data_IF_515955176818
#
_entry.id   IF_515955176818
#
_cell.length_a   1.000
_cell.length_b   1.000
_cell.length_c   1.000
_cell.angle_alpha   90.00
_cell.angle_beta   90.00
_cell.angle_gamma   90.00
#
_symmetry.space_group_name_H-M   'P 1'
#
loop_
_entity.id
_entity.type
_entity.pdbx_description
1 polymer ?
#
# COMPACT_ATOMS: atom_id res chain seq x y z
N UNK A 1 -29.25 13.53 11.75
CA UNK A 1 -28.75 13.77 13.63
C UNK A 1 -28.24 12.47 14.32
N UNK A 2 -28.97 11.39 14.12
CA UNK A 2 -28.12 10.27 14.96
C UNK A 2 -26.38 9.42 13.89
N UNK A 3 -26.61 9.75 13.02
CA UNK A 3 -25.55 9.18 11.96
C UNK A 3 -24.33 10.53 11.65
N UNK A 4 -24.77 11.77 11.64
CA UNK A 4 -24.11 12.86 11.55
C UNK A 4 -22.87 13.05 13.11
N UNK A 5 -23.66 12.74 13.93
CA UNK A 5 -23.15 12.79 14.89
C UNK A 5 -21.84 11.68 15.49
N UNK A 6 -21.97 10.67 14.95
CA UNK A 6 -21.21 9.56 14.93
C UNK A 6 -19.99 9.36 14.08
N UNK A 7 -20.61 10.13 12.86
CA UNK A 7 -19.52 10.01 11.59
C UNK A 7 -18.16 11.19 12.42
N UNK A 8 -18.97 12.80 12.66
CA UNK A 8 -17.92 13.93 13.84
C UNK A 8 -17.41 12.90 14.81
N UNK A 9 -17.56 12.23 15.24
CA UNK A 9 -17.23 11.85 16.34
C UNK A 9 -16.12 10.77 15.84
N UNK A 10 -16.35 9.54 14.97
CA UNK A 10 -14.84 9.02 14.20
C UNK A 10 -14.09 9.72 13.78
N UNK A 11 -14.21 10.84 13.21
CA UNK A 11 -13.74 12.00 12.74
C UNK A 11 -12.72 12.71 13.70
N UNK A 12 -13.05 12.97 15.13
CA UNK A 12 -12.62 13.77 16.03
C UNK A 12 -11.32 12.94 16.56
N UNK A 13 -11.98 11.30 16.73
CA UNK A 13 -11.04 10.59 17.02
C UNK A 13 -10.06 9.91 16.29
N UNK A 14 -10.62 10.09 15.26
CA UNK A 14 -9.60 9.83 13.98
C UNK A 14 -7.99 10.58 13.68
N UNK A 15 -8.49 11.76 14.02
CA UNK A 15 -7.65 13.54 13.41
C UNK A 15 -6.31 13.41 15.18
N UNK A 16 -7.39 12.79 16.34
CA UNK A 16 -6.56 12.72 17.45
C UNK A 16 -5.60 11.79 17.16
N UNK A 17 -6.07 10.52 17.12
CA UNK A 17 -5.44 9.65 17.00
C UNK A 17 -3.75 9.47 16.11
N UNK A 18 -4.22 10.46 15.36
CA UNK A 18 -2.57 11.10 13.95
C UNK A 18 -2.08 11.97 14.56
N UNK A 19 -2.48 12.75 15.77
CA UNK A 19 -1.59 14.21 16.48
C UNK A 19 -0.70 13.33 17.48
N UNK A 20 -1.97 12.19 18.31
CA UNK A 20 -0.70 11.29 19.41
C UNK A 20 0.11 10.42 18.47
N UNK A 21 -0.10 10.00 17.68
CA UNK A 21 1.09 8.80 16.90
C UNK A 21 2.59 10.00 16.69
N UNK A 22 1.90 10.82 15.73
CA UNK A 22 2.86 11.63 15.21
C UNK A 22 3.71 12.80 16.31
N UNK A 23 2.77 13.26 17.18
CA UNK A 23 3.89 13.67 18.51
C UNK A 23 4.37 13.13 19.69
N UNK A 24 4.31 11.82 19.96
CA UNK A 24 5.02 10.97 20.85
C UNK A 24 5.70 9.48 19.78
N UNK A 25 6.00 9.96 18.49
CA UNK A 25 6.33 9.06 17.63
C UNK A 25 7.44 7.94 18.18
N UNK A 26 8.55 8.72 18.89
CA UNK A 26 9.61 8.56 19.50
C UNK A 26 9.54 7.03 21.01
N UNK A 27 8.20 7.74 21.57
CA UNK A 27 8.01 7.55 23.07
C UNK A 27 7.34 5.65 22.36
N UNK A 28 6.52 5.43 21.36
CA UNK A 28 5.70 4.78 20.99
C UNK A 28 6.59 3.50 20.01
N UNK A 29 7.71 3.79 19.15
CA UNK A 29 8.65 3.25 18.47
C UNK A 29 9.50 2.40 19.86
N UNK A 30 9.60 3.11 21.12
CA UNK A 30 10.08 2.13 22.28
C UNK A 30 9.31 1.22 22.53
N UNK A 31 8.21 1.55 22.85
CA UNK A 31 7.07 0.65 23.16
C UNK A 31 6.98 -0.47 22.28
N UNK A 32 6.59 0.19 20.86
CA UNK A 32 6.72 -1.33 19.86
C UNK A 32 7.79 -1.97 19.81
N UNK A 33 9.23 -1.96 20.52
CA UNK A 33 10.13 -2.51 19.94
C UNK A 33 10.16 -3.26 21.47
N UNK A 34 9.93 -2.95 22.84
CA UNK A 34 9.86 -3.23 24.02
C UNK A 34 8.43 -4.59 23.72
N UNK A 35 7.23 -4.17 23.55
CA UNK A 35 6.13 -5.36 23.13
C UNK A 35 6.40 -6.50 21.86
N UNK A 36 6.99 -6.15 21.07
CA UNK A 36 7.39 -7.06 19.97
C UNK A 36 8.41 -7.85 20.80
N UNK A 37 9.70 -7.46 21.50
CA UNK A 37 11.01 -8.78 21.96
C UNK A 37 10.42 -9.48 23.72
N UNK A 38 9.19 -8.65 24.20
CA UNK A 38 8.60 -9.68 25.57
C UNK A 38 7.69 -10.26 24.74
N UNK A 39 7.20 -10.24 23.65
CA UNK A 39 5.90 -11.20 22.89
C UNK A 39 6.95 -12.40 22.07
N UNK A 40 7.48 -11.71 21.78
CA UNK A 40 8.58 -13.22 20.97
C UNK A 40 9.48 -13.50 21.73
N UNK A 41 10.33 -13.08 22.91
CA UNK A 41 11.31 -13.53 23.72
C UNK A 41 11.44 -15.37 23.74
N UNK A 42 10.54 -16.19 23.82
CA UNK A 42 10.67 -17.60 23.18
C UNK A 42 10.81 -17.99 21.97
N UNK A 43 10.85 -17.62 21.33
CA UNK A 43 10.62 -18.05 19.74
C UNK A 43 12.24 -18.88 19.34
N UNK A 44 12.06 -19.39 18.82
CA UNK A 44 13.91 -20.29 17.91
C UNK A 44 14.51 -19.19 17.72
N UNK A 45 14.00 -18.53 16.99
CA UNK A 45 15.02 -17.10 16.45
C UNK A 45 15.38 -15.96 17.11
N UNK A 46 14.55 -15.88 18.33
CA UNK A 46 15.23 -14.75 19.08
C UNK A 46 15.75 -15.12 20.48
N UNK A 47 15.73 -16.32 20.76
CA UNK A 47 16.51 -17.22 21.52
C UNK A 47 17.91 -17.43 21.32
N UNK A 48 18.03 -17.48 19.90
CA UNK A 48 19.99 -17.58 19.67
C UNK A 48 20.46 -16.42 19.80
N UNK A 49 19.69 -15.05 19.85
CA UNK A 49 20.85 -13.87 20.11
C UNK A 49 20.41 -12.97 21.31
N UNK A 50 19.72 -13.64 22.57
CA UNK A 50 19.30 -13.43 23.71
C UNK A 50 20.10 -14.72 25.11
N UNK A 51 21.04 -14.14 25.36
CA UNK A 51 21.52 -14.80 26.62
C UNK A 51 20.66 -14.36 27.94
N UNK A 52 19.77 -15.43 28.80
CA UNK A 52 19.26 -14.99 29.76
C UNK A 52 17.97 -14.04 30.10
N UNK A 53 17.74 -13.29 28.55
CA UNK A 53 16.06 -12.47 29.04
C UNK A 53 16.62 -11.33 28.93
N UNK A 54 17.82 -10.98 28.34
CA UNK A 54 18.47 -9.32 28.12
C UNK A 54 17.84 -8.75 26.91
N UNK A 55 16.71 -8.00 26.70
CA UNK A 55 15.65 -8.47 25.55
C UNK A 55 15.75 -6.77 25.10
N UNK A 56 16.24 -5.94 25.82
CA UNK A 56 16.32 -4.94 26.02
C UNK A 56 16.96 -4.09 24.43
N UNK A 57 16.29 -2.72 24.12
CA UNK A 57 16.69 -2.31 22.70
C UNK A 57 18.18 -2.15 22.17
N UNK A 58 19.17 -1.76 23.82
CA UNK A 58 19.95 -1.76 23.05
C UNK A 58 21.12 -2.90 22.59
N UNK A 59 20.52 -4.49 23.47
CA UNK A 59 20.89 -5.81 23.03
C UNK A 59 20.54 -6.32 21.81
N UNK A 60 19.25 -6.00 21.92
CA UNK A 60 18.36 -6.06 20.15
C UNK A 60 19.42 -5.27 19.37
N UNK A 61 19.68 -4.17 19.04
CA UNK A 61 20.48 -3.63 18.47
C UNK A 61 21.74 -4.37 17.94
N UNK A 62 22.55 -4.74 18.98
CA UNK A 62 23.51 -5.27 19.52
C UNK A 62 24.12 -6.98 18.77
N UNK A 63 22.51 -7.71 19.14
CA UNK A 63 22.71 -9.49 19.37
C UNK A 63 21.83 -9.53 18.16
N UNK A 64 20.79 -8.83 17.10
CA UNK A 64 20.01 -9.73 15.94
C UNK A 64 20.91 -8.61 15.21
N UNK A 65 21.08 -9.36 14.06
CA UNK A 65 21.94 -9.23 12.79
C UNK A 65 20.56 -8.54 11.93
N UNK A 66 20.84 -7.15 11.17
CA UNK A 66 20.52 -6.77 9.61
C UNK A 66 20.46 -7.64 8.93
N UNK A 67 18.82 -8.59 8.20
CA UNK A 67 18.71 -9.73 7.69
C UNK A 67 17.84 -9.28 6.39
N UNK A 68 17.88 -9.91 5.27
CA UNK A 68 17.27 -10.36 4.22
C UNK A 68 16.18 -10.65 4.33
N UNK A 69 15.66 -10.98 3.14
CA UNK A 69 14.54 -12.47 2.76
C UNK A 69 15.00 -13.51 2.97
N UNK A 70 16.41 -13.78 2.11
CA UNK A 70 17.22 -14.99 2.06
C UNK A 70 17.56 -15.62 3.32
N UNK A 71 17.73 -14.89 4.47
CA UNK A 71 18.37 -15.07 5.51
C UNK A 71 17.12 -15.46 6.66
N UNK A 72 15.91 -15.23 6.66
CA UNK A 72 14.98 -16.06 6.97
C UNK A 72 13.71 -16.81 6.12
N UNK A 73 14.03 -17.30 4.91
CA UNK A 73 13.33 -17.55 4.28
C UNK A 73 13.42 -19.43 4.90
N UNK A 74 13.99 -19.61 5.23
CA UNK A 74 14.21 -21.30 5.90
C UNK A 74 12.94 -21.22 6.94
N UNK A 75 13.33 -20.35 7.57
CA UNK A 75 11.48 -20.23 8.93
C UNK A 75 10.84 -20.40 8.11
N UNK A 76 10.43 -19.44 7.09
CA UNK A 76 8.86 -19.00 6.17
C UNK A 76 8.89 -20.30 6.15
N UNK A 77 9.55 -20.91 5.00
CA UNK A 77 9.60 -22.50 4.29
C UNK A 77 9.18 -23.47 5.55
N UNK A 78 9.72 -23.41 6.84
CA UNK A 78 8.96 -24.47 7.89
C UNK A 78 7.67 -24.13 8.22
N UNK A 79 7.04 -23.08 8.44
CA UNK A 79 5.50 -22.60 8.81
C UNK A 79 4.95 -22.74 7.67
N UNK A 80 5.73 -22.67 5.91
CA UNK A 80 4.29 -23.02 5.10
C UNK A 80 4.25 -24.81 4.79
N UNK A 81 5.29 -25.09 5.26
CA UNK A 81 5.33 -26.45 5.21
C UNK A 81 4.43 -26.95 6.54
N UNK A 82 4.04 -26.68 7.67
CA UNK A 82 3.07 -27.13 8.50
C UNK A 82 3.94 -27.45 9.92
N UNK A 83 5.07 -26.68 10.22
CA UNK A 83 5.77 -26.62 11.52
C UNK A 83 5.41 -25.12 12.24
N UNK A 84 5.21 -25.06 13.77
CA UNK A 84 4.53 -23.91 14.16
C UNK A 84 5.32 -22.75 13.91
N UNK A 85 4.36 -21.84 13.82
CA UNK A 85 5.03 -20.32 14.18
C UNK A 85 5.88 -19.74 15.00
N UNK A 86 6.11 -20.74 16.26
CA UNK A 86 7.00 -20.60 17.62
C UNK A 86 8.24 -20.48 17.09
N UNK A 87 8.94 -20.74 15.96
CA UNK A 87 10.27 -20.28 15.04
C UNK A 87 10.31 -19.12 15.02
N UNK A 88 9.54 -18.39 14.92
CA UNK A 88 9.57 -16.99 13.88
C UNK A 88 9.15 -16.25 15.22
N UNK A 89 7.64 -16.38 15.91
CA UNK A 89 7.33 -15.64 16.00
C UNK A 89 6.42 -16.18 17.07
N UNK A 90 5.86 -16.10 18.39
CA UNK A 90 5.21 -16.05 19.50
C UNK A 90 3.60 -16.70 19.15
N UNK A 91 2.85 -15.79 18.50
CA UNK A 91 1.10 -16.07 17.99
C UNK A 91 1.24 -16.71 16.80
N UNK A 92 -0.11 -17.50 16.42
CA UNK A 92 -0.12 -18.10 15.64
C UNK A 92 -0.45 -17.30 14.18
N UNK A 93 0.30 -17.57 12.81
CA UNK A 93 0.00 -17.27 11.87
C UNK A 93 -1.80 -17.68 11.10
N UNK A 94 -2.33 -16.69 10.50
CA UNK A 94 -3.75 -16.79 9.85
C UNK A 94 -3.45 -16.88 8.22
N UNK A 95 -1.87 -16.21 7.81
CA UNK A 95 -1.92 -16.18 6.76
C UNK A 95 -0.47 -15.74 6.04
N UNK A 96 -0.28 -16.00 4.73
CA UNK A 96 1.17 -15.28 4.10
C UNK A 96 0.70 -14.17 3.06
N UNK A 97 1.34 -13.35 3.52
CA UNK A 97 1.48 -12.14 2.55
C UNK A 97 2.33 -12.41 1.17
N UNK A 98 1.81 -12.51 -0.19
CA UNK A 98 2.77 -12.75 -1.38
C UNK A 98 3.19 -11.01 -1.56
N UNK A 99 4.49 -10.82 -1.90
CA UNK A 99 5.18 -9.57 -2.21
C UNK A 99 5.43 -9.67 -3.34
N UNK A 100 5.17 -8.18 -4.21
CA UNK A 100 5.27 -8.55 -5.49
C UNK A 100 6.98 -8.17 -6.01
N UNK A 101 8.03 -8.20 -4.72
CA UNK A 101 9.21 -8.84 -4.73
C UNK A 101 9.31 -10.26 -4.71
N UNK A 102 10.42 -10.32 -5.69
CA UNK A 102 10.84 -12.41 -5.41
C UNK A 102 12.08 -12.38 -5.30
N UNK A 103 12.12 -13.42 -4.77
CA UNK A 103 13.32 -14.47 -4.17
C UNK A 103 13.43 -15.43 -5.31
N UNK A 104 14.70 -15.89 -5.83
CA UNK A 104 14.42 -16.93 -6.48
C UNK A 104 13.00 -17.27 -7.74
N UNK A 105 12.54 -15.99 -8.02
CA UNK A 105 11.79 -16.35 -9.35
C UNK A 105 10.03 -16.61 -8.75
N UNK A 106 10.01 -16.61 -7.45
CA UNK A 106 8.68 -17.07 -6.64
C UNK A 106 8.63 -15.70 -5.42
N UNK A 107 7.49 -15.06 -5.50
CA UNK A 107 7.17 -14.05 -4.44
C UNK A 107 7.29 -14.76 -2.81
N UNK A 108 7.93 -13.37 -2.58
CA UNK A 108 8.40 -13.32 -0.92
C UNK A 108 7.18 -13.50 -0.13
N UNK A 109 7.13 -14.48 0.95
CA UNK A 109 5.87 -14.80 1.47
C UNK A 109 5.83 -14.07 2.93
N UNK A 110 5.47 -13.35 3.39
CA UNK A 110 5.86 -12.48 3.92
C UNK A 110 4.49 -12.74 5.55
N UNK A 111 4.91 -13.03 6.69
CA UNK A 111 3.73 -14.30 7.35
C UNK A 111 2.96 -12.50 8.30
N UNK A 112 1.29 -13.24 8.98
CA UNK A 112 0.39 -12.27 8.88
C UNK A 112 -0.25 -12.73 10.15
N UNK A 113 -0.35 -12.47 11.02
CA UNK A 113 -1.49 -12.74 12.32
C UNK A 113 -2.45 -11.70 12.17
N UNK A 114 -3.21 -12.29 12.68
CA UNK A 114 -4.74 -11.42 12.92
C UNK A 114 -4.33 -10.25 13.21
N UNK A 115 -3.79 -10.27 14.82
CA UNK A 115 -3.58 -8.47 15.11
C UNK A 115 -2.79 -7.78 14.61
N UNK A 116 -1.72 -8.22 13.53
CA UNK A 116 -0.76 -7.49 12.43
C UNK A 116 -1.96 -7.20 11.26
N UNK A 117 -2.90 -7.49 10.82
CA UNK A 117 -3.50 -7.24 10.15
C UNK A 117 -4.37 -6.07 10.35
N UNK A 118 -5.06 -6.44 11.07
CA UNK A 118 -6.16 -5.09 11.98
C UNK A 118 -5.23 -4.20 12.33
N UNK A 119 -4.25 -4.35 12.98
CA UNK A 119 -3.28 -3.10 13.10
C UNK A 119 -3.29 -1.83 12.03
N UNK A 120 -2.83 -2.66 10.61
CA UNK A 120 -2.80 -2.18 9.44
C UNK A 120 -3.99 -1.53 8.88
N UNK A 121 -4.85 -1.93 9.37
CA UNK A 121 -6.48 -1.59 8.87
C UNK A 121 -6.93 0.11 9.58
N UNK A 122 -5.76 0.11 10.54
CA UNK A 122 -5.79 2.08 10.93
C UNK A 122 -5.72 3.02 9.64
N UNK A 123 -4.64 2.39 8.82
CA UNK A 123 -4.00 3.51 7.89
C UNK A 123 -5.04 3.49 6.91
N UNK A 124 -5.64 2.86 5.77
CA UNK A 124 -6.99 3.37 5.33
C UNK A 124 -7.93 4.15 5.88
N UNK A 125 -7.97 4.28 6.72
CA UNK A 125 -9.07 5.08 8.36
C UNK A 125 -8.34 6.46 7.97
N UNK A 126 -6.98 6.69 8.53
CA UNK A 126 -6.70 7.68 9.05
C UNK A 126 -5.96 8.43 7.05
N UNK A 127 -6.07 7.96 6.29
CA UNK A 127 -5.94 8.17 4.80
C UNK A 127 -7.28 9.31 4.42
N UNK A 128 -8.25 8.14 4.36
CA UNK A 128 -9.94 8.99 4.33
C UNK A 128 -10.04 9.78 5.26
N UNK A 129 -9.91 10.38 6.65
CA UNK A 129 -10.08 11.41 7.37
C UNK A 129 -8.95 12.91 6.71
N UNK A 130 -7.80 12.28 6.07
CA UNK A 130 -6.93 13.67 5.71
C UNK A 130 -7.50 14.01 4.57
N UNK A 131 -8.00 12.61 3.50
CA UNK A 131 -8.11 13.16 2.43
C UNK A 131 -9.35 14.45 2.33
N UNK A 132 -10.13 13.97 3.57
CA UNK A 132 -11.80 14.77 3.74
C UNK A 132 -11.43 15.96 4.25
N UNK A 133 -10.63 16.09 5.05
CA UNK A 133 -9.97 17.28 5.77
C UNK A 133 -9.32 18.52 4.69
N UNK A 134 -8.30 17.73 3.71
CA UNK A 134 -7.87 19.00 2.52
C UNK A 134 -8.73 19.45 1.18
N UNK A 135 -9.68 18.14 1.07
CA UNK A 135 -10.44 18.06 -0.04
C UNK A 135 -11.92 18.36 0.33
N UNK A 136 -12.60 19.15 0.26
CA UNK A 136 -13.85 20.01 0.43
C UNK A 136 -15.26 19.11 -0.82
N UNK A 137 -16.43 18.48 -0.09
CA UNK A 137 -17.02 17.81 -1.06
C UNK A 137 -16.81 16.48 -0.81
N UNK A 138 -15.66 15.63 -0.64
CA UNK A 138 -15.04 14.28 -0.41
C UNK A 138 -16.28 13.15 0.23
N UNK A 139 -17.04 13.84 0.92
CA UNK A 139 -17.90 13.09 1.68
C UNK A 139 -19.28 13.18 1.36
N UNK A 140 -19.71 14.29 0.07
CA UNK A 140 -20.85 14.32 -0.28
C UNK A 140 -21.24 13.38 -1.44
N UNK A 141 -20.61 12.62 -1.95
CA UNK A 141 -20.52 11.37 -3.04
C UNK A 141 -19.60 10.36 -2.87
N UNK A 142 -19.52 9.54 -4.04
CA UNK A 142 -19.18 8.14 -3.79
C UNK A 142 -17.62 8.26 -4.79
N UNK A 143 -16.58 7.10 -4.23
CA UNK A 143 -15.65 6.93 -4.70
C UNK A 143 -15.51 5.67 -5.85
N UNK A 144 -15.31 6.11 -7.00
CA UNK A 144 -14.67 5.20 -8.20
C UNK A 144 -13.79 4.98 -7.97
N UNK A 145 -13.98 3.82 -7.01
CA UNK A 145 -12.33 3.68 -7.23
C UNK A 145 -12.44 1.93 -7.60
N UNK A 146 -11.30 1.90 -8.64
CA UNK A 146 -11.12 0.32 -9.54
C UNK A 146 -10.13 -0.31 -8.59
N UNK A 147 -10.27 -1.56 -7.68
CA UNK A 147 -10.47 -2.27 -7.43
C UNK A 147 -10.05 -4.26 -7.79
N UNK A 148 -9.13 -4.77 -7.62
CA UNK A 148 -9.08 -6.13 -8.32
C UNK A 148 -7.93 -7.07 -7.38
N UNK A 149 -8.98 -7.95 -7.43
CA UNK A 149 -8.22 -9.50 -6.40
C UNK A 149 -7.29 -10.33 -7.62
N UNK A 150 -6.56 -10.88 -6.64
CA UNK A 150 -5.75 -11.92 -7.56
C UNK A 150 -5.88 -13.12 -7.14
N UNK A 151 -5.52 -14.34 -7.87
CA UNK A 151 -5.96 -15.58 -7.45
C UNK A 151 -5.18 -15.90 -6.04
N UNK A 152 -5.15 -17.11 -5.09
CA UNK A 152 -4.76 -17.18 -3.61
C UNK A 152 -4.36 -18.25 -4.15
N UNK A 153 -3.04 -18.96 -3.22
CA UNK A 153 -2.27 -20.22 -3.31
C UNK A 153 -2.31 -20.53 -1.82
N UNK A 154 -2.90 -21.63 -1.54
CA UNK A 154 -2.46 -22.63 -0.34
C UNK A 154 -1.08 -23.40 -0.26
N UNK A 155 -0.84 -23.16 0.91
CA UNK A 155 0.77 -24.00 1.12
C UNK A 155 0.74 -24.80 1.83
N UNK A 156 1.70 -25.97 2.02
CA UNK A 156 1.35 -27.43 2.09
C UNK A 156 0.89 -27.27 3.78
N UNK A 157 1.07 -26.34 4.27
CA UNK A 157 0.16 -26.01 5.71
C UNK A 157 -1.28 -26.12 6.00
N UNK A 158 -1.96 -25.87 4.90
CA UNK A 158 -3.12 -25.03 4.72
C UNK A 158 -3.34 -23.92 4.54
N UNK A 159 -2.45 -22.97 5.10
CA UNK A 159 -2.43 -21.59 5.10
C UNK A 159 -2.70 -20.37 3.45
N UNK A 160 -3.07 -19.99 3.44
CA UNK A 160 -3.81 -19.39 2.52
C UNK A 160 -2.42 -18.10 2.36
N UNK A 161 -2.56 -17.60 1.14
CA UNK A 161 -1.04 -16.96 0.32
C UNK A 161 -1.66 -15.94 -0.39
N UNK A 162 -1.39 -14.54 -0.24
CA UNK A 162 -1.83 -13.91 -1.74
C UNK A 162 -1.53 -12.67 -1.37
N UNK A 163 -2.36 -11.35 -2.32
CA UNK A 163 -1.46 -9.97 -2.32
C UNK A 163 -2.31 -9.72 -1.15
N UNK A 164 -1.93 -8.50 -0.30
CA UNK A 164 -2.43 -7.69 0.88
C UNK A 164 -3.67 -7.38 0.49
N UNK A 165 -3.98 -6.50 -0.77
CA UNK A 165 -5.28 -5.86 -1.21
C UNK A 165 -6.08 -7.14 -1.07
N UNK A 166 -5.70 -7.89 -1.69
CA UNK A 166 -7.12 -8.85 -1.78
C UNK A 166 -7.62 -9.86 -0.58
N UNK A 167 -6.58 -9.92 -0.08
CA UNK A 167 -6.54 -10.37 1.95
C UNK A 167 -7.50 -9.08 2.12
N UNK A 168 -7.30 -8.05 2.25
CA UNK A 168 -8.30 -6.58 2.46
C UNK A 168 -9.68 -6.69 1.95
N UNK A 169 -9.51 -7.11 0.54
CA UNK A 169 -10.91 -6.71 -0.46
C UNK A 169 -12.36 -7.81 0.22
N UNK A 170 -11.31 -8.66 0.57
CA UNK A 170 -12.14 -10.31 1.38
C UNK A 170 -12.33 -9.95 2.82
N UNK A 171 -11.81 -9.23 3.12
CA UNK A 171 -12.22 -8.66 5.02
C UNK A 171 -13.63 -8.17 4.96
N UNK A 172 -14.11 -8.54 6.19
CA UNK A 172 -15.08 -7.99 6.33
C UNK A 172 -15.40 -6.09 6.69
N UNK A 173 -14.10 -5.98 7.32
CA UNK A 173 -13.71 -5.00 7.48
C UNK A 173 -13.59 -3.48 6.23
N UNK A 174 -13.03 -4.11 4.71
CA UNK A 174 -13.75 -3.55 4.01
C UNK A 174 -15.41 -3.67 3.22
N UNK A 175 -15.70 -4.62 3.24
CA UNK A 175 -17.14 -5.14 2.86
C UNK A 175 -18.09 -4.29 4.22
N UNK A 176 -17.78 -4.00 4.76
CA UNK A 176 -18.54 -3.33 5.74
C UNK A 176 -18.44 -1.85 6.32
N UNK A 177 -16.94 -1.22 5.83
CA UNK A 177 -16.61 -0.35 5.56
C UNK A 177 -16.65 0.34 4.06
N UNK A 178 -15.55 0.62 3.67
CA UNK A 178 -14.81 1.51 2.36
C UNK A 178 -15.92 1.34 1.23
N UNK A 179 -16.08 -0.10 0.97
CA UNK A 179 -17.02 -0.43 0.27
C UNK A 179 -18.44 0.33 -0.47
N UNK A 180 -18.81 0.06 0.71
CA UNK A 180 -20.22 0.91 1.04
C UNK A 180 -19.93 2.49 0.76
N UNK A 181 -19.16 3.33 -0.05
CA UNK A 181 -19.03 4.37 -0.38
C UNK A 181 -18.04 3.85 -1.64
N UNK A 182 -18.01 3.03 -2.46
CA UNK A 182 -17.67 2.85 -3.51
C UNK A 182 -18.70 2.33 -4.63
N UNK A 183 -18.82 3.04 -6.18
CA UNK A 183 -19.77 2.65 -7.02
C UNK A 183 -19.57 1.23 -7.20
N UNK A 184 -18.47 0.38 -7.12
CA UNK A 184 -18.44 -1.17 -7.79
C UNK A 184 -19.36 -2.05 -6.68
N UNK A 185 -19.99 -2.95 -6.99
CA UNK A 185 -20.66 -3.68 -6.06
C UNK A 185 -19.59 -4.75 -5.77
N UNK A 186 -19.31 -5.34 -4.44
CA UNK A 186 -18.05 -6.33 -3.93
C UNK A 186 -18.10 -7.27 -4.91
N UNK A 187 -19.45 -8.21 -5.46
CA UNK A 187 -18.91 -8.99 -6.34
C UNK A 187 -18.22 -8.86 -7.62
N UNK A 188 -18.35 -7.76 -8.02
CA UNK A 188 -17.51 -7.53 -9.28
C UNK A 188 -16.12 -7.15 -8.74
N UNK A 189 -15.75 -6.32 -7.85
CA UNK A 189 -14.23 -6.54 -7.16
C UNK A 189 -14.02 -7.76 -6.81
N UNK A 190 -14.26 -8.89 -6.46
CA UNK A 190 -14.42 -10.27 -5.99
C UNK A 190 -13.89 -11.21 -7.72
N UNK A 191 -14.14 -10.12 -8.57
CA UNK A 191 -14.05 -11.07 -9.81
C UNK A 191 -12.86 -11.54 -9.82
N UNK A 192 -12.18 -13.19 -10.16
CA UNK A 192 -11.10 -13.18 -10.64
C UNK A 192 -10.92 -13.22 -12.03
N UNK A 193 -11.57 -12.75 -12.89
CA UNK A 193 -11.68 -12.58 -14.33
C UNK A 193 -11.53 -10.78 -14.09
N UNK A 194 -10.22 -10.21 -14.63
CA UNK A 194 -10.03 -8.87 -13.95
C UNK A 194 -10.76 -7.95 -15.57
N UNK A 195 -10.81 -8.91 -16.12
CA UNK A 195 -11.63 -8.43 -17.55
C UNK A 195 -13.02 -8.11 -17.57
N UNK A 196 -13.85 -9.05 -17.00
CA UNK A 196 -15.14 -8.93 -16.49
C UNK A 196 -15.17 -8.16 -15.48
N UNK A 197 -14.34 -8.24 -14.38
CA UNK A 197 -14.46 -7.03 -13.30
C UNK A 197 -13.65 -5.47 -13.51
N UNK A 198 -13.27 -5.46 -14.90
CA UNK A 198 -13.16 -4.08 -14.95
C UNK A 198 -14.13 -3.51 -15.58
N UNK A 199 -14.49 -4.33 -16.66
CA UNK A 199 -15.73 -3.68 -17.43
C UNK A 199 -17.24 -3.52 -16.34
N UNK A 200 -17.29 -4.48 -15.78
CA UNK A 200 -18.44 -4.13 -14.48
C UNK A 200 -18.11 -2.76 -14.03
N UNK A 201 -17.23 -2.60 -13.30
CA UNK A 201 -16.68 -1.20 -12.46
C UNK A 201 -16.71 -0.03 -13.50
N UNK A 202 -16.06 0.07 -14.85
CA UNK A 202 -16.36 1.06 -15.16
C UNK A 202 -18.07 1.45 -15.66
N UNK A 203 -18.94 0.38 -15.70
CA UNK A 203 -20.03 0.25 -16.26
C UNK A 203 -20.92 0.79 -14.97
N UNK A 204 -20.56 0.61 -14.03
CA UNK A 204 -21.37 0.83 -12.48
C UNK A 204 -20.64 2.53 -12.29
N UNK A 205 -19.40 2.81 -12.19
CA UNK A 205 -18.75 4.16 -12.76
C UNK A 205 -19.43 4.94 -13.53
N UNK A 206 -19.87 4.79 -14.57
CA UNK A 206 -20.57 5.67 -15.67
C UNK A 206 -22.14 5.90 -14.92
N UNK A 207 -22.69 4.80 -14.73
CA UNK A 207 -23.90 4.84 -14.18
C UNK A 207 -24.21 5.91 -13.17
N UNK A 208 -23.47 5.81 -12.10
CA UNK A 208 -23.49 7.09 -10.97
C UNK A 208 -22.42 7.96 -11.07
N UNK A 209 -22.14 8.51 -12.71
CA UNK A 209 -21.18 9.43 -12.74
C UNK A 209 -21.56 10.74 -11.86
N UNK A 210 -22.43 11.53 -11.99
CA UNK A 210 -23.19 12.32 -11.08
C UNK A 210 -23.01 12.56 -9.88
N UNK A 211 -22.69 11.49 -8.85
CA UNK A 211 -22.23 11.03 -7.55
C UNK A 211 -20.76 11.09 -7.51
N UNK A 212 -19.55 11.01 -8.24
CA UNK A 212 -18.61 10.61 -8.36
C UNK A 212 -17.56 11.27 -8.08
N UNK A 213 -17.31 11.47 -6.42
CA UNK A 213 -16.06 12.61 -6.06
C UNK A 213 -15.03 12.71 -5.97
N UNK A 214 -14.31 11.13 -6.32
CA UNK A 214 -12.91 10.57 -6.50
C UNK A 214 -12.85 9.80 -7.21
N UNK A 215 -12.68 9.52 -7.87
CA UNK A 215 -11.42 8.62 -9.20
C UNK A 215 -10.52 7.92 -8.90
N UNK A 216 -10.26 6.56 -8.92
CA UNK A 216 -8.67 6.20 -8.35
C UNK A 216 -8.54 4.61 -8.48
N UNK A 217 -7.46 4.44 -8.26
CA UNK A 217 -7.14 3.04 -8.32
C UNK A 217 -5.63 2.49 -7.36
N UNK A 218 -5.44 1.46 -7.30
CA UNK A 218 -4.07 1.35 -6.09
C UNK A 218 -2.55 2.50 -6.86
N UNK A 219 -2.42 1.63 -8.32
CA UNK A 219 -1.29 2.60 -8.95
C UNK A 219 -1.52 3.36 -10.48
N UNK A 220 -1.04 4.26 -10.42
CA UNK A 220 -1.11 5.20 -11.45
C UNK A 220 -1.20 4.45 -12.95
N UNK A 221 -0.23 3.17 -13.17
CA UNK A 221 -0.70 2.19 -13.88
C UNK A 221 -1.99 1.27 -14.21
N UNK A 222 -2.61 1.12 -13.26
CA UNK A 222 -3.95 0.28 -13.35
C UNK A 222 -5.31 1.74 -13.77
N UNK A 223 -4.99 2.53 -13.38
CA UNK A 223 -5.97 3.51 -13.59
C UNK A 223 -5.84 3.99 -15.10
N UNK A 224 -4.30 4.54 -15.68
CA UNK A 224 -4.18 4.58 -16.79
C UNK A 224 -4.73 2.87 -18.44
N UNK A 225 -4.38 1.96 -17.39
CA UNK A 225 -4.89 0.75 -18.15
C UNK A 225 -6.41 0.72 -18.61
N UNK A 226 -7.21 1.16 -17.22
CA UNK A 226 -8.67 1.03 -17.55
C UNK A 226 -9.12 2.09 -18.34
N UNK A 227 -8.66 3.33 -17.99
CA UNK A 227 -9.25 4.71 -19.13
C UNK A 227 -8.82 4.35 -20.60
N UNK A 228 -7.64 3.46 -21.08
CA UNK A 228 -7.60 2.79 -22.14
C UNK A 228 -8.55 1.64 -22.41
N UNK A 229 -8.68 1.09 -21.55
CA UNK A 229 -9.97 -0.12 -21.75
C UNK A 229 -11.20 0.61 -21.95
N UNK A 230 -11.20 1.43 -21.19
CA UNK A 230 -12.26 2.68 -21.30
C UNK A 230 -12.70 3.11 -23.00
N UNK A 231 -11.29 3.48 -23.36
CA UNK A 231 -11.36 4.02 -24.96
C UNK A 231 -12.13 2.58 -25.89
N UNK A 232 -11.68 1.25 -25.15
CA UNK A 232 -11.68 0.19 -26.51
C UNK A 232 -12.82 -0.13 -26.13
N UNK A 233 -13.98 0.07 -25.12
CA UNK A 233 -15.11 -0.94 -24.92
C UNK A 233 -16.10 0.48 -24.42
N UNK A 234 -15.92 1.55 -24.61
CA UNK A 234 -17.16 2.52 -24.66
C UNK A 234 -18.74 2.51 -25.45
N UNK A 235 -18.31 2.02 -26.27
CA UNK A 235 -19.47 1.63 -27.19
C UNK A 235 -20.30 0.85 -26.78
N UNK A 236 -19.61 -0.45 -26.04
CA UNK A 236 -20.51 -1.41 -25.76
C UNK A 236 -21.16 -1.02 -23.85
N UNK A 237 -20.10 -0.32 -23.61
CA UNK A 237 -20.20 0.08 -22.01
C UNK A 237 -22.17 0.86 -22.40
N UNK A 238 -21.74 1.88 -23.28
CA UNK A 238 -23.10 2.89 -23.70
C UNK A 238 -24.36 1.83 -24.63
N UNK A 239 -24.05 0.49 -24.66
CA UNK A 239 -25.11 -0.05 -25.19
C UNK A 239 -25.78 -0.93 -24.06
N UNK A 240 -25.23 -1.23 -23.24
CA UNK A 240 -25.61 -1.91 -22.23
C UNK A 240 -26.98 -1.21 -21.83
N UNK A 241 -25.59 0.36 -21.33
CA UNK A 241 -26.54 1.58 -20.63
C UNK A 241 -27.78 1.48 -21.12
N UNK A 242 -27.55 2.01 -22.38
CA UNK A 242 -29.09 2.07 -23.36
C UNK A 242 -30.43 1.50 -23.08
N UNK A 243 -29.58 0.14 -23.26
CA UNK A 243 -30.46 -0.84 -23.12
C UNK A 243 -31.09 -1.76 -21.68
N UNK A 244 -30.41 -1.40 -20.87
CA UNK A 244 -30.58 -2.23 -19.31
C UNK A 244 -29.46 -3.79 -19.60
N UNK A 245 -29.28 -4.09 -20.43
CA UNK A 245 -28.77 -5.37 -20.47
C UNK A 245 -27.23 -5.08 -20.77
N UNK A 246 -26.90 -6.42 -19.56
CA UNK A 246 -25.30 -6.81 -19.72
C UNK A 246 -25.18 -7.55 -20.41
N UNK A 247 -23.49 -6.92 -21.50
CA UNK A 247 -23.09 -8.29 -22.33
C UNK A 247 -22.69 -9.58 -21.95
N UNK A 248 -23.29 -10.34 -22.74
CA UNK A 248 -23.36 -11.99 -22.60
C UNK A 248 -21.64 -12.83 -22.16
N UNK A 249 -21.04 -11.79 -22.95
CA UNK A 249 -19.57 -12.08 -22.29
C UNK A 249 -19.24 -12.12 -21.04
N UNK A 250 -19.67 -11.41 -20.25
CA UNK A 250 -19.68 -11.19 -18.37
C UNK A 250 -20.11 -12.63 -18.05
N UNK A 251 -19.57 -13.83 -18.14
CA UNK A 251 -20.13 -15.05 -17.76
C UNK A 251 -19.63 -15.20 -16.42
N UNK A 252 -19.37 -14.67 -15.42
CA UNK A 252 -19.23 -14.56 -13.82
C UNK A 252 -20.33 -14.26 -13.37
N UNK A 253 -21.12 -15.47 -12.35
CA UNK A 253 -22.58 -15.14 -11.61
C UNK A 253 -22.66 -14.41 -11.07
N UNK A 254 -21.87 -14.10 -10.25
CA UNK A 254 -21.89 -13.15 -9.28
C UNK A 254 -21.35 -11.69 -9.53
N UNK A 255 -20.96 -11.10 -10.69
CA UNK A 255 -20.84 -10.05 -11.48
C UNK A 255 -22.40 -9.92 -12.08
N UNK A 256 -23.22 -10.95 -12.56
CA UNK A 256 -24.17 -11.35 -13.59
C UNK A 256 -25.04 -10.48 -12.17
N UNK A 257 -25.26 -11.30 -11.30
CA UNK A 257 -26.24 -11.03 -10.42
C UNK A 257 -26.28 -9.80 -9.52
N UNK A 258 -25.26 -9.02 -9.51
CA UNK A 258 -24.89 -7.74 -9.03
C UNK A 258 -25.29 -6.71 -9.93
N UNK A 259 -24.75 -7.11 -11.23
CA UNK A 259 -25.27 -6.32 -12.29
C UNK A 259 -26.77 -5.89 -12.84
N UNK A 260 -27.36 -7.13 -12.33
CA UNK A 260 -28.79 -6.92 -12.39
C UNK A 260 -29.59 -6.23 -11.66
N UNK A 261 -29.05 -6.39 -10.60
CA UNK A 261 -29.55 -5.04 -9.75
C UNK A 261 -29.41 -3.82 -9.96
N UNK A 262 -28.41 -3.08 -10.67
CA UNK A 262 -28.49 -1.90 -11.10
C UNK A 262 -28.47 -1.42 -12.29
N UNK A 263 -28.49 -2.45 -13.45
CA UNK A 263 -29.39 -2.20 -14.72
C UNK A 263 -30.63 -2.74 -14.64
N UNK A 264 -31.21 -2.25 -14.22
CA UNK A 264 -32.43 -2.19 -13.85
C UNK A 264 -33.52 -1.75 -14.96
N UNK A 265 -33.29 -0.90 -16.01
CA UNK A 265 -34.01 -0.31 -16.94
C UNK A 265 -33.25 0.50 -17.98
N UNK A 266 -33.58 0.86 -19.19
CA UNK A 266 -32.67 1.44 -20.55
C UNK A 266 -32.43 2.82 -19.47
N UNK A 267 -31.13 2.92 -20.20
CA UNK A 267 -30.83 5.10 -19.75
C UNK A 267 -30.31 5.52 -21.19
N UNK A 268 -31.31 5.66 -22.09
CA UNK A 268 -30.67 6.02 -23.63
C UNK A 268 -29.90 7.67 -23.85
N UNK A 269 -30.42 8.36 -23.05
CA UNK A 269 -30.38 9.66 -22.53
C UNK A 269 -28.41 10.22 -22.29
N UNK A 270 -28.64 8.68 -20.96
CA UNK A 270 -26.86 9.08 -20.24
C UNK A 270 -26.11 8.26 -21.82
N UNK A 271 -26.26 7.14 -22.19
CA UNK A 271 -25.67 6.67 -23.02
C UNK A 271 -25.19 7.07 -24.36
N UNK A 272 -26.45 7.89 -24.85
CA UNK A 272 -25.82 9.23 -26.08
C UNK A 272 -25.21 10.41 -25.12
N UNK A 273 -25.17 10.91 -24.34
CA UNK A 273 -24.49 11.67 -23.44
C UNK A 273 -22.80 11.25 -22.88
N UNK A 274 -22.73 10.14 -22.69
CA UNK A 274 -21.35 9.34 -22.59
C UNK A 274 -20.72 8.72 -24.18
N UNK A 275 -21.48 8.71 -25.18
CA UNK A 275 -21.43 8.64 -26.39
C UNK A 275 -20.75 10.04 -27.25
N UNK A 276 -21.43 11.10 -26.75
CA UNK A 276 -20.70 12.61 -27.38
C UNK A 276 -19.45 12.72 -26.25
N UNK A 277 -19.13 12.31 -25.46
CA UNK A 277 -18.16 12.70 -24.73
C UNK A 277 -16.89 12.02 -25.19
N UNK A 278 -17.18 10.43 -25.72
CA UNK A 278 -15.81 9.59 -25.60
C UNK A 278 -15.99 9.49 -27.20
N UNK A 279 -16.66 10.16 -28.24
CA UNK A 279 -16.49 10.21 -29.75
C UNK A 279 -15.42 11.13 -30.24
N UNK A 280 -15.56 12.35 -29.17
CA UNK A 280 -14.07 13.43 -29.37
C UNK A 280 -12.77 12.28 -29.96
N UNK A 281 -12.52 13.26 -31.01
CA UNK A 281 -10.71 12.54 -30.95
C UNK A 281 -9.66 12.84 -29.87
N UNK A 282 -9.83 13.67 -29.55
CA UNK A 282 -9.12 13.95 -28.12
C UNK A 282 -9.76 13.32 -26.99
N UNK A 283 -9.13 12.33 -25.91
CA UNK A 283 -9.13 12.07 -24.55
C UNK A 283 -8.96 13.26 -23.28
N UNK A 284 -8.32 14.27 -23.95
CA UNK A 284 -7.62 15.14 -22.85
C UNK A 284 -8.72 15.60 -21.78
N UNK A 285 -8.81 15.59 -20.68
CA UNK A 285 -9.16 16.07 -19.42
C UNK A 285 -10.48 15.05 -19.72
N UNK A 286 -10.84 13.90 -20.22
CA UNK A 286 -12.02 12.68 -20.10
C UNK A 286 -12.99 12.47 -19.11
N UNK A 287 -11.70 12.57 -17.56
CA UNK A 287 -12.28 12.09 -16.65
C UNK A 287 -13.21 13.09 -15.90
N UNK A 288 -12.55 14.58 -16.23
CA UNK A 288 -13.90 15.39 -16.10
C UNK A 288 -14.86 15.86 -16.77
N UNK A 289 -14.62 15.46 -18.02
CA UNK A 289 -15.89 14.92 -18.57
C UNK A 289 -16.94 14.16 -18.72
N UNK A 290 -16.52 12.86 -18.07
CA UNK A 290 -17.21 11.55 -17.92
C UNK A 290 -18.01 11.67 -16.66
N UNK A 291 -17.03 12.23 -15.53
CA UNK A 291 -17.30 12.57 -13.87
C UNK A 291 -17.06 13.93 -13.50
N UNK A 292 -18.52 14.87 -13.75
CA UNK A 292 -17.90 16.13 -13.86
C UNK A 292 -17.96 16.70 -12.08
N UNK A 293 -17.92 16.02 -10.98
CA UNK A 293 -18.03 16.27 -9.93
C UNK A 293 -16.91 15.55 -9.07
N UNK A 294 -15.95 14.85 -10.10
CA UNK A 294 -14.89 14.37 -9.55
C UNK A 294 -13.35 15.64 -8.98
N UNK A 295 -13.19 15.50 -7.60
CA UNK A 295 -12.34 16.57 -6.84
C UNK A 295 -10.68 16.31 -6.94
N UNK A 296 -10.30 14.74 -7.55
CA UNK A 296 -9.37 14.03 -7.09
C UNK A 296 -9.04 12.78 -7.90
N UNK A 297 -8.00 12.22 -8.58
CA UNK A 297 -7.61 11.32 -8.77
C UNK A 297 -6.45 10.65 -7.49
N UNK A 298 -7.08 9.69 -7.28
CA UNK A 298 -6.28 8.85 -6.15
C UNK A 298 -5.67 8.05 -6.72
N UNK A 299 -3.80 7.71 -6.78
CA UNK A 299 -3.40 6.94 -6.90
C UNK A 299 -1.82 7.20 -6.64
N UNK A 300 -0.73 5.56 -6.52
CA UNK A 300 0.25 5.59 -6.18
C UNK A 300 0.95 5.96 -7.76
N UNK A 301 1.30 8.28 -7.30
CA UNK A 301 2.41 8.51 -8.55
C UNK A 301 3.27 8.66 -8.11
N UNK A 302 3.94 8.32 -6.91
CA UNK A 302 5.43 8.44 -6.37
C UNK A 302 6.59 6.83 -7.39
N UNK A 303 7.86 7.07 -6.91
CA UNK A 303 8.68 6.06 -7.48
C UNK A 303 8.45 5.85 -9.01
N UNK A 304 8.51 4.45 -9.49
CA UNK A 304 8.40 4.11 -10.63
C UNK A 304 7.21 4.32 -11.44
N UNK A 305 6.09 5.10 -10.91
CA UNK A 305 4.55 5.24 -11.05
C UNK A 305 4.87 6.57 -11.89
N UNK A 306 5.57 7.58 -11.25
CA UNK A 306 5.62 8.86 -11.63
C UNK A 306 5.90 9.10 -13.29
N UNK A 307 6.45 8.02 -13.66
CA UNK A 307 6.31 7.43 -15.33
C UNK A 307 4.40 8.33 -16.13
N UNK A 308 3.53 8.17 -15.12
CA UNK A 308 2.33 7.93 -15.63
C UNK A 308 1.82 9.31 -15.31
N UNK A 309 2.33 10.45 -14.40
CA UNK A 309 2.24 11.38 -14.14
C UNK A 309 1.28 12.08 -15.24
N UNK A 310 2.27 12.36 -16.65
CA UNK A 310 1.77 12.99 -17.55
C UNK A 310 0.70 12.58 -18.71
N UNK A 311 0.47 11.27 -18.56
CA UNK A 311 -0.73 11.01 -18.73
C UNK A 311 -2.16 10.82 -18.48
N UNK A 312 -1.89 10.81 -16.54
CA UNK A 312 -2.97 10.97 -16.24
C UNK A 312 -3.22 12.82 -15.67
N UNK A 313 -2.34 13.47 -16.41
CA UNK A 313 -2.85 14.81 -16.11
C UNK A 313 -3.42 15.35 -17.27
N UNK A 314 -3.05 14.61 -18.42
CA UNK A 314 -3.88 14.44 -19.97
C UNK A 314 -4.80 14.39 -19.61
N UNK A 315 -5.38 12.89 -19.41
CA UNK A 315 -6.78 12.53 -19.01
C UNK A 315 -7.49 13.23 -17.84
N UNK A 316 -6.71 13.67 -16.95
CA UNK A 316 -7.26 14.59 -16.05
C UNK A 316 -8.22 16.01 -16.28
N UNK A 317 -7.43 16.71 -17.09
CA UNK A 317 -7.75 18.06 -17.42
C UNK A 317 -7.76 18.76 -16.74
N UNK A 318 -6.58 18.57 -15.48
CA UNK A 318 -6.34 19.61 -14.25
C UNK A 318 -6.44 19.12 -12.85
N UNK A 319 -7.61 17.53 -12.80
CA UNK A 319 -7.84 17.08 -11.68
C UNK A 319 -6.46 17.09 -11.13
N UNK A 320 -6.72 17.48 -9.46
CA UNK A 320 -4.94 17.10 -8.86
C UNK A 320 -4.96 15.50 -8.47
N UNK A 321 -3.79 15.52 -8.88
CA UNK A 321 -3.71 14.05 -8.74
C UNK A 321 -2.91 13.97 -7.15
N UNK A 322 -3.18 12.73 -6.49
CA UNK A 322 -3.38 12.57 -5.28
C UNK A 322 -2.31 11.04 -4.66
N UNK A 323 -1.03 10.90 -4.34
CA UNK A 323 -0.65 9.69 -3.67
C UNK A 323 -0.96 9.97 -2.56
N UNK A 324 -1.85 8.98 -1.92
CA UNK A 324 -2.39 8.93 -0.55
C UNK A 324 -1.51 8.31 0.74
N UNK A 325 -0.75 7.63 0.30
CA UNK A 325 -0.07 6.62 1.29
C UNK A 325 0.79 5.84 0.36
N UNK A 326 2.09 5.28 1.51
CA UNK A 326 2.93 3.99 1.06
C UNK A 326 3.15 3.32 2.17
N UNK A 327 3.49 2.24 1.69
CA UNK A 327 3.91 1.06 2.26
C UNK A 327 4.32 -0.47 1.44
N UNK A 328 4.42 -1.36 1.57
CA UNK A 328 5.15 -2.58 1.46
C UNK A 328 4.26 -3.57 1.98
N UNK A 329 4.08 -5.22 1.37
CA UNK A 329 3.96 -6.41 2.26
C UNK A 329 4.60 -6.79 3.50
N UNK A 330 5.95 -6.13 3.66
CA UNK A 330 6.41 -6.29 4.79
C UNK A 330 6.49 -5.76 5.84
N UNK A 331 5.97 -4.02 5.47
CA UNK A 331 5.41 -3.03 6.60
C UNK A 331 4.60 -2.41 6.15
N UNK A 332 3.57 -1.19 7.03
CA UNK A 332 3.00 -0.05 6.38
C UNK A 332 3.85 1.25 6.69
N UNK A 333 3.92 1.68 5.88
CA UNK A 333 5.13 2.97 5.88
C UNK A 333 4.33 3.97 6.96
N UNK A 334 3.33 4.65 5.43
CA UNK A 334 3.59 5.91 5.95
C UNK A 334 1.53 6.67 5.32
N UNK A 335 1.77 7.73 5.39
CA UNK A 335 0.59 8.50 4.90
C UNK A 335 0.57 10.28 4.35
N UNK A 336 0.31 10.73 3.14
CA UNK A 336 0.88 11.70 2.53
C UNK A 336 -0.53 13.14 3.09
N UNK A 337 0.10 13.62 4.49
CA UNK A 337 -0.45 14.61 5.28
C UNK A 337 -1.01 16.22 4.29
N UNK A 338 -0.10 16.04 3.51
CA UNK A 338 -0.65 17.39 2.18
C UNK A 338 -1.22 16.64 0.80
N UNK A 339 -1.97 15.89 0.63
CA UNK A 339 -2.65 15.79 0.05
C UNK A 339 -2.29 16.12 -1.78
N UNK A 340 -2.84 17.63 -1.72
CA UNK A 340 -2.79 18.36 -2.70
C UNK A 340 -1.50 18.89 -3.14
N UNK A 341 -0.20 18.34 -2.73
CA UNK A 341 1.16 18.27 -2.88
C UNK A 341 1.29 17.97 -4.81
N UNK A 342 2.00 18.53 -5.17
CA UNK A 342 2.42 18.36 -7.17
C UNK A 342 2.51 16.72 -6.31
N UNK A 343 2.97 15.63 -7.70
CA UNK A 343 3.40 14.50 -7.72
C UNK A 343 4.83 14.16 -7.10
N UNK A 344 5.72 15.46 -7.65
CA UNK A 344 6.89 15.33 -7.50
C UNK A 344 7.76 15.51 -5.97
N UNK A 345 6.38 16.67 -5.20
CA UNK A 345 6.75 17.18 -4.35
C UNK A 345 6.16 15.98 -2.73
N UNK A 346 5.49 14.82 -3.03
CA UNK A 346 4.71 14.21 -2.25
C UNK A 346 6.21 13.65 -1.31
N UNK A 347 5.49 13.73 0.27
CA UNK A 347 5.94 13.45 1.23
C UNK A 347 5.48 12.41 1.88
N UNK A 348 5.63 11.17 2.69
CA UNK A 348 5.09 10.46 3.63
C UNK A 348 5.19 10.48 5.02
N UNK A 349 4.38 11.09 6.30
CA UNK A 349 4.44 10.92 7.60
C UNK A 349 4.37 9.31 7.63
N UNK A 350 5.76 9.10 8.64
CA UNK A 350 5.22 7.08 9.59
C UNK A 350 4.72 6.96 10.66
N UNK A 351 3.76 6.10 10.41
CA UNK A 351 3.21 5.61 11.06
C UNK A 351 3.66 4.96 12.18
N UNK A 352 3.91 5.48 13.50
CA UNK A 352 5.35 4.59 14.32
C UNK A 352 4.54 3.39 15.16
N UNK A 353 3.28 3.42 14.86
CA UNK A 353 2.63 2.38 15.41
C UNK A 353 2.51 1.17 14.52
N UNK A 354 2.84 1.00 13.12
CA UNK A 354 2.94 0.20 12.66
C UNK A 354 4.35 -0.97 12.32
N UNK A 355 5.22 -0.56 12.97
CA UNK A 355 6.40 -1.61 13.03
C UNK A 355 7.47 -0.63 13.93
N UNK A 356 8.43 -1.55 14.60
CA UNK A 356 9.98 -1.17 14.73
C UNK A 356 10.52 -0.71 13.48
N UNK A 357 11.22 1.00 13.30
CA UNK A 357 11.46 1.23 12.49
C UNK A 357 13.14 1.52 12.39
N UNK A 358 14.24 0.84 11.80
CA UNK A 358 15.59 1.50 11.73
C UNK A 358 15.96 2.03 10.17
N UNK A 359 16.74 2.60 10.08
CA UNK A 359 16.95 3.17 8.55
C UNK A 359 18.33 3.22 8.57
N UNK A 360 18.99 2.36 7.11
CA UNK A 360 20.68 2.26 6.60
C UNK A 360 21.05 3.71 6.42
N UNK A 361 21.55 4.57 6.37
CA UNK A 361 22.43 5.42 5.88
C UNK A 361 22.90 4.56 4.39
N UNK A 362 22.55 5.56 3.15
CA UNK A 362 22.49 5.53 2.36
C UNK A 362 23.21 6.20 1.33
N UNK A 363 24.53 6.15 0.64
CA UNK A 363 25.78 7.32 0.53
C UNK A 363 25.36 7.87 -1.05
N UNK A 364 24.95 8.91 -1.28
CA UNK A 364 24.61 9.69 -2.75
C UNK A 364 25.56 10.34 -3.80
N UNK A 365 26.39 8.77 -3.62
CA UNK A 365 27.40 8.87 -4.80
C UNK A 365 26.91 8.50 -5.98
N UNK A 366 26.17 8.32 -6.68
CA UNK A 366 24.92 8.51 -7.80
C UNK A 366 25.69 6.99 -8.54
N UNK A 367 24.34 6.29 -8.76
CA UNK A 367 24.00 5.38 -10.18
C UNK A 367 25.21 4.33 -10.10
N UNK A 368 23.91 2.79 -9.92
CA UNK A 368 25.04 1.83 -10.29
C UNK A 368 25.42 1.08 -8.94
N UNK A 369 24.54 -0.03 -8.67
CA UNK A 369 24.82 -0.97 -7.77
C UNK A 369 26.23 -1.97 -8.21
N UNK A 370 27.51 -1.25 -7.90
CA UNK A 370 28.64 -1.93 -7.60
C UNK A 370 28.54 -3.06 -6.59
N UNK A 371 27.95 -4.48 -6.62
CA UNK A 371 27.92 -5.90 -5.92
C UNK A 371 29.51 -5.98 -5.77
N UNK A 372 30.18 -5.58 -5.03
CA UNK A 372 31.44 -6.27 -4.11
C UNK A 372 31.08 -7.36 -3.82
N UNK A 373 31.54 -8.40 -4.52
CA UNK A 373 31.27 -9.79 -4.25
C UNK A 373 32.68 -10.02 -3.41
N UNK A 374 32.49 -9.94 -2.00
CA UNK A 374 34.17 -10.54 -1.63
C UNK A 374 34.59 -11.81 -2.13
N UNK A 375 35.16 -12.12 -3.33
CA UNK A 375 36.29 -13.14 -3.53
C UNK A 375 37.55 -13.30 -2.83
N UNK A 376 37.65 -13.81 -1.70
CA UNK A 376 38.96 -14.27 -0.98
C UNK A 376 39.66 -14.77 -2.16
N UNK A 377 40.82 -14.08 -2.71
CA UNK A 377 42.12 -14.56 -2.93
C UNK A 377 43.34 -13.92 -2.52
N UNK A 378 44.61 -14.23 -2.33
CA UNK A 378 46.04 -14.10 -2.02
C UNK A 378 46.55 -13.33 -2.97
N UNK A 379 47.56 -12.36 -2.60
CA UNK A 379 48.68 -12.18 -3.05
C UNK A 379 48.96 -11.07 -2.57
N UNK A 380 50.62 -11.01 -1.96
CA UNK A 380 51.28 -9.91 -1.30
C UNK A 380 51.70 -8.88 -2.63
N UNK A 381 51.97 -7.66 -2.19
CA UNK A 381 53.39 -6.53 -2.50
C UNK A 381 52.66 -5.19 -1.36
N UNK A 382 53.81 -4.70 -1.41
CA UNK A 382 53.72 -3.13 -0.66
C UNK A 382 53.85 -2.27 -1.32
N UNK A 383 52.86 -0.85 -0.77
CA UNK A 383 53.80 0.42 -0.59
C UNK A 383 53.28 1.47 -0.81
N UNK A 384 52.56 2.22 0.90
CA UNK A 384 52.17 3.88 0.87
C UNK A 384 51.61 4.19 -0.16
N UNK A 385 50.49 4.91 0.55
CA UNK A 385 50.21 6.31 1.38
C UNK A 385 48.99 6.19 1.86
N UNK A 386 48.81 6.77 3.15
CA UNK A 386 47.61 6.68 3.71
C UNK A 386 47.10 8.12 3.77
N UNK A 387 45.18 7.61 3.39
CA UNK A 387 44.37 8.11 4.15
C UNK A 387 43.87 7.03 4.82
N UNK A 388 43.34 7.33 6.23
CA UNK A 388 42.81 6.36 6.74
C UNK A 388 41.25 6.98 6.49
N UNK A 389 40.71 7.10 5.64
CA UNK A 389 39.04 6.53 5.34
C UNK A 389 38.61 5.09 5.93
N UNK A 390 38.62 5.35 7.69
CA UNK A 390 37.76 4.32 8.41
C UNK A 390 36.17 4.38 7.48
N UNK A 391 36.47 3.04 7.06
CA UNK A 391 35.37 2.25 6.85
C UNK A 391 34.12 2.74 7.87
N UNK A 392 32.84 3.88 7.53
CA UNK A 392 32.23 3.71 8.77
C UNK A 392 30.78 2.90 8.21
N UNK A 393 31.40 2.15 8.64
CA UNK A 393 30.25 0.48 9.07
C UNK A 393 28.83 2.06 9.34
N UNK A 394 27.82 1.42 8.47
CA UNK A 394 26.43 1.99 8.00
C UNK A 394 25.54 1.57 9.18
N UNK A 395 25.79 1.72 10.30
CA UNK A 395 24.45 1.73 11.72
C UNK A 395 23.53 2.35 11.69
N UNK A 396 22.88 1.59 11.96
CA UNK A 396 21.15 1.99 11.60
C UNK A 396 20.93 2.93 12.46
N UNK A 397 19.99 3.90 12.11
CA UNK A 397 19.55 5.01 13.16
C UNK A 397 18.03 4.98 13.24
N UNK A 398 17.42 4.84 14.68
CA UNK A 398 16.34 5.05 14.74
C UNK A 398 15.55 5.80 13.80
N UNK A 399 14.05 5.90 13.81
CA UNK A 399 13.09 7.10 13.09
C UNK A 399 13.40 8.40 13.95
N UNK A 400 13.80 8.66 15.32
CA UNK A 400 13.88 9.54 15.71
C UNK A 400 15.11 10.31 15.40
N UNK A 401 16.00 9.84 15.04
CA UNK A 401 17.47 10.13 14.45
C UNK A 401 17.64 10.61 13.10
N UNK A 402 17.00 10.32 12.13
CA UNK A 402 17.12 10.47 10.79
C UNK A 402 17.14 12.10 10.76
N UNK A 403 17.93 12.60 9.66
CA UNK A 403 18.50 13.14 9.18
C UNK A 403 17.95 14.16 7.80
N UNK A 404 17.11 15.49 7.91
CA UNK A 404 16.88 16.33 6.58
C UNK A 404 17.73 16.17 5.34
N UNK A 405 17.30 15.82 4.38
CA UNK A 405 18.29 15.13 2.98
C UNK A 405 18.76 14.42 2.95
N UNK A 406 18.73 13.34 4.01
CA UNK A 406 19.70 12.12 4.04
C UNK A 406 18.59 11.47 3.24
N UNK A 407 19.47 10.18 2.42
CA UNK A 407 18.71 9.01 2.06
C UNK A 407 19.14 7.42 3.02
N UNK A 408 17.91 6.74 3.20
CA UNK A 408 17.67 6.06 3.95
C UNK A 408 17.34 4.56 3.43
N UNK A 409 17.86 3.36 3.04
CA UNK A 409 17.29 2.14 3.12
C UNK A 409 16.34 1.75 4.54
N UNK A 410 15.11 1.52 4.03
CA UNK A 410 14.49 0.80 5.79
C UNK A 410 14.15 -0.26 5.39
N UNK A 411 14.64 -0.70 7.26
CA UNK A 411 14.48 -1.75 8.07
C UNK A 411 13.76 -1.76 9.25
N UNK A 412 12.97 -3.05 8.98
CA UNK A 412 12.07 -3.10 9.90
C UNK A 412 11.30 -4.18 10.84
N UNK A 413 11.38 -4.27 11.82
CA UNK A 413 10.87 -4.90 12.72
C UNK A 413 9.28 -5.46 13.09
N UNK A 414 8.76 -6.11 13.24
CA UNK A 414 7.46 -6.44 13.22
C UNK A 414 6.67 -7.44 13.99
N UNK A 415 5.52 -7.10 14.68
CA UNK A 415 4.81 -8.69 15.59
C UNK A 415 4.88 -9.50 14.89
N UNK A 416 4.95 -9.79 13.38
CA UNK A 416 4.68 -11.37 12.71
C UNK A 416 6.19 -11.44 12.22
N UNK A 417 6.93 -11.30 13.05
CA UNK A 417 8.75 -11.71 13.20
C UNK A 417 9.54 -11.48 12.35
N UNK A 418 9.06 -10.83 11.50
CA UNK A 418 10.24 -9.83 10.66
C UNK A 418 11.49 -9.52 11.79
N UNK A 419 12.52 -9.15 12.07
CA UNK A 419 13.37 -9.08 13.03
C UNK A 419 14.68 -8.18 12.13
N UNK A 420 14.46 -6.89 12.32
CA UNK A 420 15.60 -5.88 11.43
C UNK A 420 15.74 -6.12 9.80
N UNK A 421 14.58 -6.55 9.43
CA UNK A 421 14.58 -6.93 8.11
C UNK A 421 14.18 -6.18 7.14
N UNK A 422 15.76 -5.65 6.13
CA UNK A 422 15.53 -5.06 4.88
C UNK A 422 14.67 -4.82 4.18
N UNK A 423 14.07 -4.05 3.82
CA UNK A 423 12.89 -3.81 3.19
C UNK A 423 12.96 -3.57 1.21
N UNK A 424 14.36 -3.01 1.13
CA UNK A 424 15.09 -2.89 0.05
C UNK A 424 14.65 -1.29 -0.82
N UNK A 425 13.71 -1.16 0.30
CA UNK A 425 13.43 0.75 -0.07
C UNK A 425 14.12 1.53 0.35
N UNK A 426 14.29 2.79 -0.65
CA UNK A 426 15.36 4.04 -0.68
C UNK A 426 14.22 5.04 0.09
N UNK A 427 14.56 5.38 1.08
CA UNK A 427 13.57 7.20 1.34
C UNK A 427 14.71 8.15 1.53
N UNK A 428 14.14 9.14 1.23
CA UNK A 428 14.59 10.33 1.43
C UNK A 428 14.09 11.52 2.50
N UNK A 429 14.76 11.58 3.63
CA UNK A 429 14.31 12.38 4.69
C UNK A 429 14.00 14.11 4.00
N UNK A 430 12.48 14.46 3.92
CA UNK A 430 11.86 15.87 3.36
C UNK A 430 11.82 16.38 4.53
N UNK A 431 11.00 16.00 5.73
CA UNK A 431 10.74 17.05 6.86
C UNK A 431 10.58 16.02 8.13
N UNK A 432 9.70 17.15 8.94
CA UNK A 432 8.90 16.19 10.21
C UNK A 432 7.37 16.49 10.51
N UNK A 433 6.67 15.55 10.52
CA UNK A 433 5.53 16.53 11.27
C UNK A 433 5.09 16.09 12.43
N UNK A 434 5.11 16.91 13.59
CA UNK A 434 5.49 16.91 15.06
C UNK A 434 6.73 16.41 14.94
N UNK A 435 7.04 15.19 15.69
CA UNK A 435 8.32 13.79 15.68
C UNK A 435 8.15 13.17 15.04
N UNK A 436 7.32 12.96 13.72
CA UNK A 436 7.19 11.79 12.72
C UNK A 436 7.99 12.00 11.82
N UNK A 437 8.84 11.32 11.17
CA UNK A 437 9.53 12.03 9.96
C UNK A 437 8.90 11.51 8.48
N UNK A 438 8.73 12.51 8.06
CA UNK A 438 8.14 12.74 6.20
C UNK A 438 9.22 12.23 5.51
N UNK A 439 8.94 11.10 4.34
CA UNK A 439 9.84 10.68 3.58
C UNK A 439 9.39 10.68 2.26
N UNK A 440 10.20 11.22 1.32
CA UNK A 440 10.01 10.96 -0.24
C UNK A 440 10.67 9.40 -0.64
N UNK A 441 9.89 8.76 -1.62
CA UNK A 441 10.08 7.59 -1.93
C UNK A 441 11.03 7.95 -3.22
N UNK A 442 12.26 7.37 -3.50
CA UNK A 442 13.18 7.50 -4.08
C UNK A 442 13.00 6.60 -5.26
#
# INVERSE_FOLDING_TARGET
MAGEKEIKEIYENGMKILEELTSNAHEIQEQMLEEILIRNAGTEYLSRFFVHGQNHKQNFKTNVPIVTYEDIKPYIDRIANGETSSILFADPITQFIQSTGTSEGKPKLIPMTAESFEKRMVKPLLVDLVMKKCISGLDQGKSFYLFFVKPEMETPSGLMASLYTTSYFKSQIFKNGLAKFCTSPIDTILCLDNKQSMYCQLLTGLLLRDEVVRIGSSFASVLARSIKFLEDYWKELCSNIRTGYLSDWIADPACRNAMSSILTRPEPELADLIQQICEDKSWEGIIKELWPEVKCISCIVTGSMSQYIPLLEFYGGGIPLVSPNCGSSEACFGINLKPLSKPFDVSYTILPNMAYFEFLPVNNDGGGMSREFELRGASATESSESTNETTTVNKPVDLANVKIGRYYEVVVTTLAGLYRYRVGDVLKVTGFYNKSPQFQFV
#
